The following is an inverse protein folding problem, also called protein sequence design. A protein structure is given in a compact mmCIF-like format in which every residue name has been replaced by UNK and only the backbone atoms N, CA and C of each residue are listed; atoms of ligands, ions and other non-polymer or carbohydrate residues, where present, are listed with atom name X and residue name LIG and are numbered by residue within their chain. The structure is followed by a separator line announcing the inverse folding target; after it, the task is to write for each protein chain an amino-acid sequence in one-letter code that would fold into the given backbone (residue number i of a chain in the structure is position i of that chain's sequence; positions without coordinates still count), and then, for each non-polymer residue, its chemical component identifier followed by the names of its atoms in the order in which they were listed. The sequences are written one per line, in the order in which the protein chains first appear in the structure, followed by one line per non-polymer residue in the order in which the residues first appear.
data_IF_189142013072
#
_entry.id   IF_189142013072
#
_cell.length_a   1.000
_cell.length_b   1.000
_cell.length_c   1.000
_cell.angle_alpha   90.00
_cell.angle_beta   90.00
_cell.angle_gamma   90.00
#
_symmetry.space_group_name_H-M   'P 1'
#
loop_
_entity.id
_entity.type
_entity.pdbx_description
1 polymer ?
#
# COMPACT_ATOMS: atom_id res chain seq x y z
N UNK A 1 -7.44 -6.01 -37.93
CA UNK A 1 -6.51 -5.22 -37.14
C UNK A 1 -7.28 -5.11 -35.63
N UNK A 2 -7.39 -6.24 -34.83
CA UNK A 2 -8.13 -6.73 -33.95
C UNK A 2 -7.32 -7.12 -32.92
N UNK A 3 -6.25 -7.60 -33.10
CA UNK A 3 -5.09 -8.45 -31.67
C UNK A 3 -3.83 -7.76 -31.12
N UNK A 4 -3.84 -6.07 -30.99
CA UNK A 4 -3.10 -5.28 -31.08
C UNK A 4 -3.29 -4.74 -29.94
N UNK A 5 -4.49 -4.27 -29.40
CA UNK A 5 -4.58 -3.85 -28.40
C UNK A 5 -4.48 -4.55 -26.96
N UNK A 6 -4.55 -5.46 -27.04
CA UNK A 6 -4.54 -6.27 -25.93
C UNK A 6 -2.74 -6.17 -25.24
N UNK A 7 -1.80 -6.23 -26.43
CA UNK A 7 -0.32 -5.67 -25.75
C UNK A 7 0.06 -4.78 -25.31
N UNK A 8 -1.15 -3.41 -25.08
CA UNK A 8 -0.96 -2.08 -24.71
C UNK A 8 -1.75 -1.83 -23.32
N UNK A 9 -2.06 -3.19 -22.94
CA UNK A 9 -3.50 -3.16 -21.50
C UNK A 9 -2.02 -2.70 -20.68
N UNK A 10 -2.31 -2.27 -19.54
CA UNK A 10 -2.04 -2.32 -17.79
C UNK A 10 -2.18 -3.99 -17.40
N UNK A 11 -1.60 -4.10 -16.35
CA UNK A 11 -1.93 -5.64 -15.73
C UNK A 11 -3.60 -5.31 -14.90
N UNK A 12 -3.79 -3.97 -14.40
CA UNK A 12 -4.68 -3.97 -13.32
C UNK A 12 -5.88 -4.09 -14.81
N UNK A 13 -5.95 -3.12 -16.23
CA UNK A 13 -6.92 -3.46 -17.34
C UNK A 13 -7.14 -4.72 -17.84
N UNK A 14 -5.93 -5.47 -17.85
CA UNK A 14 -5.78 -6.80 -18.39
C UNK A 14 -6.92 -8.15 -17.39
N UNK A 15 -6.37 -7.45 -15.89
CA UNK A 15 -7.07 -8.09 -14.63
C UNK A 15 -9.07 -8.16 -14.62
N UNK A 16 -8.98 -6.43 -15.08
CA UNK A 16 -10.68 -5.79 -15.27
C UNK A 16 -11.41 -6.54 -16.17
N UNK A 17 -10.55 -6.90 -17.42
CA UNK A 17 -11.17 -7.57 -18.59
C UNK A 17 -11.56 -8.94 -18.30
N UNK A 18 -10.40 -9.78 -17.36
CA UNK A 18 -10.30 -11.48 -16.84
C UNK A 18 -11.77 -11.36 -16.28
N UNK A 19 -11.94 -10.22 -15.09
CA UNK A 19 -12.85 -10.45 -14.14
C UNK A 19 -14.52 -9.87 -14.69
N UNK A 20 -14.57 -9.65 -16.03
CA UNK A 20 -15.28 -9.18 -16.61
C UNK A 20 -16.23 -10.29 -17.49
N UNK A 21 -15.04 -11.28 -18.07
CA UNK A 21 -14.74 -12.48 -18.40
C UNK A 21 -15.97 -13.38 -17.48
N UNK A 22 -15.38 -13.17 -15.99
CA UNK A 22 -15.72 -14.60 -15.51
C UNK A 22 -17.13 -14.07 -14.94
N UNK A 23 -17.47 -12.69 -15.11
CA UNK A 23 -18.72 -12.47 -14.78
C UNK A 23 -20.00 -12.84 -15.63
N UNK A 24 -19.31 -12.74 -16.86
CA UNK A 24 -20.46 -12.94 -18.07
C UNK A 24 -20.81 -14.50 -18.22
N UNK A 25 -19.54 -15.11 -18.00
CA UNK A 25 -19.52 -16.78 -17.69
C UNK A 25 -20.36 -17.11 -16.27
N UNK A 26 -20.17 -16.74 -15.26
CA UNK A 26 -21.19 -16.41 -14.16
C UNK A 26 -22.94 -16.53 -14.74
N UNK A 27 -22.70 -15.22 -15.22
CA UNK A 27 -23.83 -15.19 -15.37
C UNK A 27 -24.89 -15.69 -16.87
N UNK A 28 -23.95 -16.59 -17.36
CA UNK A 28 -23.91 -17.66 -18.42
C UNK A 28 -24.70 -15.89 -19.56
N UNK A 29 -23.74 -15.40 -19.75
CA UNK A 29 -23.95 -15.01 -21.48
C UNK A 29 -22.83 -15.07 -22.13
N UNK A 30 -23.12 -15.13 -23.34
CA UNK A 30 -22.31 -15.83 -24.80
C UNK A 30 -21.37 -14.64 -24.81
N UNK A 31 -21.38 -13.10 -25.15
CA UNK A 31 -20.62 -12.20 -25.08
C UNK A 31 -20.19 -11.18 -24.07
N UNK A 32 -19.21 -10.82 -23.57
CA UNK A 32 -18.40 -9.88 -22.24
C UNK A 32 -19.26 -9.17 -23.05
N UNK A 33 -19.78 -7.38 -22.63
CA UNK A 33 -20.27 -6.45 -22.72
C UNK A 33 -19.81 -5.30 -21.69
N UNK A 34 -20.05 -4.03 -22.00
CA UNK A 34 -19.16 -3.13 -21.24
C UNK A 34 -19.94 -2.97 -19.65
N UNK A 35 -21.09 -3.75 -19.36
CA UNK A 35 -21.87 -3.42 -18.11
C UNK A 35 -21.03 -4.63 -17.57
N UNK A 36 -20.49 -5.66 -17.94
CA UNK A 36 -19.50 -6.85 -17.28
C UNK A 36 -18.47 -6.16 -16.79
N UNK A 37 -17.92 -5.28 -17.43
CA UNK A 37 -16.53 -4.70 -17.21
C UNK A 37 -16.92 -3.65 -16.21
N UNK A 38 -18.01 -2.98 -16.06
CA UNK A 38 -18.28 -1.96 -15.03
C UNK A 38 -18.60 -2.78 -13.61
N UNK A 39 -19.56 -3.64 -14.14
CA UNK A 39 -19.70 -5.04 -12.69
C UNK A 39 -18.29 -5.42 -11.73
N UNK A 40 -17.28 -5.42 -12.99
CA UNK A 40 -15.66 -5.68 -12.68
C UNK A 40 -15.50 -5.10 -11.46
N UNK A 41 -15.20 -4.02 -12.06
CA UNK A 41 -14.35 -2.69 -11.46
C UNK A 41 -15.30 -2.21 -10.06
N UNK A 42 -16.43 -2.27 -9.83
CA UNK A 42 -17.62 -1.92 -9.01
C UNK A 42 -16.86 -3.11 -8.04
N UNK A 43 -17.00 -4.35 -8.00
CA UNK A 43 -16.79 -5.50 -7.39
C UNK A 43 -15.39 -5.44 -6.70
N UNK A 44 -14.27 -5.86 -7.87
CA UNK A 44 -12.93 -5.24 -7.32
C UNK A 44 -12.92 -4.10 -6.18
N UNK A 45 -12.95 -4.19 -4.75
CA UNK A 45 -12.46 -2.74 -3.69
C UNK A 45 -11.63 -2.11 -4.14
N UNK A 46 -10.32 -2.56 -4.92
CA UNK A 46 -8.88 -2.23 -5.00
C UNK A 46 -8.97 -1.61 -6.60
N UNK A 47 -10.16 -1.42 -6.85
CA UNK A 47 -10.26 -0.69 -8.52
C UNK A 47 -10.21 0.92 -8.61
N UNK A 48 -9.70 1.32 -9.42
CA UNK A 48 -9.97 3.38 -9.44
C UNK A 48 -11.14 3.29 -9.76
N UNK A 49 -11.98 3.08 -10.17
CA UNK A 49 -13.61 3.78 -9.95
C UNK A 49 -14.30 3.55 -8.02
N UNK A 50 -13.65 2.52 -7.49
CA UNK A 50 -14.19 2.21 -6.43
C UNK A 50 -13.19 2.84 -5.62
N UNK A 51 -12.06 3.47 -5.78
CA UNK A 51 -11.53 4.38 -5.22
C UNK A 51 -11.82 5.63 -5.19
N UNK A 52 -12.29 6.32 -6.15
CA UNK A 52 -12.77 6.96 -6.29
C UNK A 52 -14.06 7.46 -5.76
N UNK A 53 -15.06 6.10 -5.59
CA UNK A 53 -16.21 6.25 -4.97
C UNK A 53 -15.94 6.52 -3.17
N UNK A 54 -15.02 5.61 -2.79
CA UNK A 54 -14.86 5.78 -1.83
C UNK A 54 -14.90 7.11 -1.16
N UNK A 55 -13.39 8.28 -1.98
CA UNK A 55 -13.37 9.27 -2.11
C UNK A 55 -14.17 10.54 -2.17
N UNK A 56 -15.18 10.09 -2.69
CA UNK A 56 -16.29 10.93 -3.13
C UNK A 56 -17.63 10.69 -2.00
N UNK A 57 -17.16 9.64 -0.87
CA UNK A 57 -18.16 9.47 0.26
C UNK A 57 -19.58 8.89 -0.40
N UNK A 58 -19.54 7.79 -2.14
CA UNK A 58 -20.51 7.39 -2.48
C UNK A 58 -20.79 5.71 -1.84
N UNK A 59 -22.20 5.70 -2.09
CA UNK A 59 -22.88 4.50 -0.95
C UNK A 59 -22.80 3.97 -2.21
N UNK A 60 -22.10 2.48 -3.15
CA UNK A 60 -22.34 2.02 -4.38
C UNK A 60 -23.06 0.89 -4.13
N UNK A 61 -24.17 0.62 -3.08
CA UNK A 61 -24.33 -0.70 -2.52
C UNK A 61 -26.19 -0.90 -3.75
N UNK A 62 -26.57 0.51 -3.70
CA UNK A 62 -27.63 0.64 -4.76
C UNK A 62 -27.36 0.42 -6.41
N UNK A 63 -26.28 0.68 -6.74
CA UNK A 63 -25.50 1.23 -7.89
C UNK A 63 -24.98 -0.98 -8.30
N UNK A 64 -24.37 -1.54 -7.74
CA UNK A 64 -24.16 -2.49 -7.41
C UNK A 64 -25.31 -3.63 -8.15
N UNK A 65 -26.67 -2.96 -7.50
CA UNK A 65 -27.43 -3.58 -7.46
C UNK A 65 -28.12 -3.24 -9.17
N UNK A 66 -28.05 -2.30 -9.46
CA UNK A 66 -28.80 -2.19 -11.25
C UNK A 66 -28.19 -3.04 -11.79
N UNK A 67 -26.23 -2.67 -11.60
CA UNK A 67 -25.34 -2.90 -12.76
C UNK A 67 -25.89 -4.50 -12.78
N UNK A 68 -26.02 -5.57 -11.69
CA UNK A 68 -26.75 -6.92 -11.68
C UNK A 68 -28.07 -7.04 -12.36
N UNK A 69 -28.83 -6.19 -12.03
CA UNK A 69 -30.32 -6.61 -12.69
C UNK A 69 -29.86 -6.22 -14.28
N UNK A 70 -29.38 -5.28 -14.66
CA UNK A 70 -28.84 -5.09 -16.02
C UNK A 70 -27.98 -6.08 -16.75
N UNK A 71 -27.12 -6.95 -16.02
CA UNK A 71 -26.38 -8.09 -16.54
C UNK A 71 -27.22 -9.11 -16.33
N UNK A 72 -28.03 -9.24 -15.63
CA UNK A 72 -28.90 -10.71 -15.79
C UNK A 72 -30.35 -10.26 -16.65
N UNK A 73 -30.60 -9.33 -17.30
CA UNK A 73 -31.46 -9.15 -18.85
C UNK A 73 -30.36 -9.02 -19.98
N UNK A 74 -29.53 -9.89 -19.77
CA UNK A 74 -28.66 -9.72 -21.45
C UNK A 74 -28.86 -11.41 -21.53
N UNK A 75 -28.92 -11.71 -22.53
CA UNK A 75 -29.39 -12.84 -23.59
C UNK A 75 -28.55 -14.11 -22.86
N UNK A 76 -28.88 -15.02 -22.44
CA UNK A 76 -28.42 -16.30 -22.01
C UNK A 76 -28.01 -17.61 -22.47
N UNK A 77 -27.04 -18.23 -22.13
CA UNK A 77 -27.12 -19.33 -23.07
C UNK A 77 -26.76 -20.52 -22.55
N UNK A 78 -26.89 -22.17 -22.12
CA UNK A 78 -26.41 -22.92 -21.27
C UNK A 78 -25.29 -23.73 -21.66
N UNK A 79 -24.99 -23.26 -22.60
CA UNK A 79 -23.77 -24.11 -23.42
C UNK A 79 -22.03 -23.01 -23.33
N UNK A 80 -22.66 -21.97 -22.36
CA UNK A 80 -21.16 -21.01 -22.01
C UNK A 80 -19.90 -21.56 -21.40
N UNK A 81 -18.84 -21.40 -21.94
CA UNK A 81 -17.37 -21.92 -21.86
C UNK A 81 -16.59 -20.69 -21.80
N UNK A 82 -15.33 -20.78 -20.36
CA UNK A 82 -14.69 -19.96 -20.73
C UNK A 82 -13.94 -19.45 -22.06
N UNK A 83 -13.91 -21.03 -23.19
CA UNK A 83 -13.41 -20.35 -24.04
C UNK A 83 -13.98 -20.32 -25.46
N UNK A 84 -15.73 -20.60 -25.19
CA UNK A 84 -16.56 -19.69 -26.24
C UNK A 84 -17.11 -18.20 -25.73
N UNK A 85 -16.60 -17.70 -24.92
CA UNK A 85 -17.11 -16.78 -24.90
C UNK A 85 -16.12 -15.86 -25.55
N UNK A 86 -16.99 -14.31 -25.96
CA UNK A 86 -16.25 -13.51 -26.93
C UNK A 86 -16.20 -12.42 -26.50
N UNK A 87 -15.68 -11.48 -26.88
CA UNK A 87 -15.86 -9.76 -26.16
C UNK A 87 -16.99 -9.37 -27.16
N UNK A 88 -17.96 -8.48 -27.11
CA UNK A 88 -19.08 -8.06 -27.97
C UNK A 88 -18.45 -6.92 -28.74
N UNK A 89 -19.57 -6.88 -29.32
CA UNK A 89 -18.71 -5.80 -31.02
C UNK A 89 -18.63 -4.06 -29.74
N UNK A 90 -19.77 -3.85 -28.95
CA UNK A 90 -20.08 -2.88 -28.07
C UNK A 90 -18.86 -2.82 -27.45
N UNK A 91 -18.31 -3.51 -26.35
CA UNK A 91 -17.30 -3.49 -25.96
C UNK A 91 -15.85 -3.33 -26.36
N UNK A 92 -15.44 -3.91 -27.61
CA UNK A 92 -14.57 -3.68 -28.45
C UNK A 92 -14.49 -2.37 -28.73
N UNK A 93 -15.75 -1.65 -29.20
CA UNK A 93 -15.99 -0.29 -29.57
C UNK A 93 -15.56 0.83 -28.36
N UNK A 94 -15.79 0.30 -27.34
CA UNK A 94 -15.52 1.04 -25.86
C UNK A 94 -13.93 0.78 -26.03
N UNK A 95 -13.35 0.21 -25.93
CA UNK A 95 -12.03 -0.05 -25.71
C UNK A 95 -10.92 0.94 -27.23
N UNK A 96 -11.81 0.68 -28.47
CA UNK A 96 -11.07 1.54 -29.09
C UNK A 96 -11.11 3.07 -29.03
N UNK A 97 -12.91 3.77 -28.31
CA UNK A 97 -12.78 5.02 -27.49
C UNK A 97 -11.55 5.26 -27.11
N UNK A 98 -10.82 3.98 -25.49
CA UNK A 98 -10.07 4.63 -25.03
C UNK A 98 -8.71 4.38 -25.50
N UNK A 99 -8.74 3.64 -26.06
CA UNK A 99 -7.24 3.58 -27.55
C UNK A 99 -7.09 5.30 -27.78
N UNK A 100 -8.21 5.73 -28.32
CA UNK A 100 -7.99 7.28 -28.84
C UNK A 100 -7.52 8.03 -28.08
N UNK A 101 -8.03 8.09 -26.86
CA UNK A 101 -8.22 8.67 -25.49
C UNK A 101 -6.58 8.78 -25.04
N UNK A 102 -6.07 7.30 -25.03
CA UNK A 102 -5.08 7.25 -24.51
C UNK A 102 -3.87 7.35 -25.59
N UNK A 103 -4.13 7.81 -26.86
CA UNK A 103 -2.87 8.35 -28.16
C UNK A 103 -3.31 9.98 -28.08
N UNK A 104 -4.36 10.44 -27.34
CA UNK A 104 -4.44 11.93 -27.23
C UNK A 104 -3.67 12.52 -26.06
N UNK A 105 -3.89 11.51 -25.00
CA UNK A 105 -2.65 11.86 -23.67
C UNK A 105 -1.39 11.71 -24.03
N UNK A 106 -0.92 10.81 -25.01
CA UNK A 106 0.43 9.88 -25.32
C UNK A 106 0.98 9.30 -24.03
N UNK A 107 0.27 8.68 -23.56
CA UNK A 107 0.40 7.12 -23.37
C UNK A 107 0.94 5.80 -24.29
N UNK A 108 1.82 4.84 -23.56
CA UNK A 108 1.81 3.75 -24.31
C UNK A 108 0.67 2.83 -24.07
N UNK A 109 0.52 2.64 -23.11
CA UNK A 109 -0.83 1.56 -22.50
C UNK A 109 -2.22 2.85 -21.94
N UNK A 110 -2.99 1.23 -21.93
CA UNK A 110 -4.30 1.69 -21.78
C UNK A 110 -4.64 1.18 -20.35
N UNK A 111 -5.07 2.34 -19.58
CA UNK A 111 -5.12 1.92 -18.33
C UNK A 111 -6.70 2.08 -17.81
N UNK A 112 -6.95 1.52 -16.62
CA UNK A 112 -8.58 1.92 -16.32
C UNK A 112 -8.96 3.20 -16.72
N UNK A 113 -8.18 4.02 -15.87
CA UNK A 113 -8.60 5.54 -15.66
C UNK A 113 -9.64 6.37 -16.80
N UNK A 114 -8.97 6.04 -18.30
CA UNK A 114 -8.64 6.24 -19.35
C UNK A 114 -9.75 5.84 -19.94
N UNK A 115 -9.48 4.25 -20.03
CA UNK A 115 -10.95 3.33 -19.96
C UNK A 115 -12.19 4.40 -19.97
N UNK A 116 -12.63 4.47 -18.46
CA UNK A 116 -13.24 4.95 -17.93
C UNK A 116 -14.29 6.38 -18.50
N UNK A 117 -13.01 7.07 -18.53
CA UNK A 117 -13.11 9.30 -19.10
C UNK A 117 -13.63 8.87 -20.34
N UNK A 118 -12.64 8.14 -21.55
CA UNK A 118 -13.27 7.65 -22.61
C UNK A 118 -15.22 7.57 -22.90
N UNK A 119 -15.37 6.75 -21.54
CA UNK A 119 -16.57 6.45 -22.04
C UNK A 119 -17.71 6.29 -21.24
N UNK A 120 -17.82 7.49 -20.29
CA UNK A 120 -18.41 7.71 -19.30
C UNK A 120 -19.99 8.66 -20.04
N UNK A 121 -19.86 9.02 -21.14
CA UNK A 121 -20.72 9.22 -22.17
C UNK A 121 -20.89 8.38 -22.88
N UNK A 122 -21.36 7.33 -22.97
CA UNK A 122 -21.51 6.27 -23.66
C UNK A 122 -22.15 4.76 -22.28
N UNK A 123 -23.33 4.13 -22.72
CA UNK A 123 -23.93 3.10 -22.33
C UNK A 123 -22.73 2.17 -21.79
N UNK A 124 -22.52 1.27 -20.78
CA UNK A 124 -23.57 1.51 -19.81
C UNK A 124 -23.23 2.71 -18.38
N UNK A 125 -22.45 3.53 -18.86
CA UNK A 125 -21.21 4.24 -17.50
C UNK A 125 -22.69 5.81 -17.74
N UNK A 126 -22.64 6.33 -19.13
CA UNK A 126 -23.96 7.40 -19.71
C UNK A 126 -24.98 7.14 -18.54
N UNK A 127 -25.74 5.94 -18.26
CA UNK A 127 -26.89 5.04 -17.99
C UNK A 127 -27.18 5.15 -16.49
N UNK A 128 -25.80 4.90 -15.70
CA UNK A 128 -25.90 4.26 -14.37
C UNK A 128 -25.60 5.09 -13.38
N UNK A 129 -24.18 6.08 -13.79
CA UNK A 129 -23.58 6.94 -12.83
C UNK A 129 -24.17 8.06 -12.63
N UNK A 130 -25.19 8.37 -13.66
CA UNK A 130 -25.43 10.07 -13.31
C UNK A 130 -26.68 9.72 -12.47
N UNK A 131 -27.60 8.74 -12.24
CA UNK A 131 -28.26 8.36 -10.68
C UNK A 131 -27.98 8.55 -9.47
N UNK A 132 -26.35 8.18 -9.30
CA UNK A 132 -25.73 8.47 -8.22
C UNK A 132 -24.59 8.97 -7.92
N UNK A 133 -24.07 9.33 -8.90
CA UNK A 133 -22.91 10.01 -8.63
C UNK A 133 -22.58 11.28 -10.10
N UNK A 134 -22.08 12.85 -9.88
CA UNK A 134 -21.93 14.05 -10.74
C UNK A 134 -20.91 13.18 -12.00
N UNK A 135 -20.95 12.62 -12.89
CA UNK A 135 -19.69 12.35 -13.60
C UNK A 135 -19.01 13.31 -14.29
N UNK A 136 -19.28 14.97 -14.41
CA UNK A 136 -17.92 15.65 -14.53
C UNK A 136 -17.36 15.60 -12.58
N UNK A 137 -17.54 15.29 -11.90
CA UNK A 137 -17.00 15.52 -10.57
C UNK A 137 -16.17 14.24 -10.42
N UNK A 138 -16.97 12.85 -11.06
CA UNK A 138 -15.89 11.94 -11.39
C UNK A 138 -14.84 11.67 -12.51
N UNK A 139 -14.74 13.03 -13.51
CA UNK A 139 -14.11 12.83 -14.38
C UNK A 139 -12.81 14.12 -13.70
N UNK A 140 -13.20 14.78 -13.06
CA UNK A 140 -12.03 15.49 -12.58
C UNK A 140 -11.22 14.50 -11.22
N UNK A 141 -11.73 14.38 -10.39
CA UNK A 141 -11.46 13.33 -9.79
C UNK A 141 -10.25 12.19 -10.20
N UNK A 142 -10.49 11.82 -11.08
CA UNK A 142 -9.48 10.89 -12.14
C UNK A 142 -8.76 11.55 -12.75
N UNK A 143 -8.89 12.72 -13.35
CA UNK A 143 -7.69 13.46 -13.73
C UNK A 143 -6.38 13.96 -13.01
N UNK A 144 -7.38 14.11 -11.71
CA UNK A 144 -6.91 14.67 -10.58
C UNK A 144 -5.60 13.65 -9.75
N UNK A 145 -6.59 12.52 -9.34
CA UNK A 145 -6.00 11.27 -9.28
C UNK A 145 -4.48 10.95 -10.04
N UNK A 146 -4.72 10.73 -11.37
CA UNK A 146 -3.65 10.49 -12.21
C UNK A 146 -2.66 11.96 -12.25
N UNK A 147 -2.92 13.07 -11.25
CA UNK A 147 -1.67 13.81 -11.56
C UNK A 147 -0.79 14.52 -12.71
N UNK A 148 -1.52 14.07 -13.92
CA UNK A 148 -0.44 13.95 -14.88
C UNK A 148 0.44 13.54 -15.68
N UNK A 149 0.47 11.79 -14.83
CA UNK A 149 1.38 11.13 -14.95
C UNK A 149 0.79 10.29 -16.22
N UNK A 150 2.28 10.04 -16.93
CA UNK A 150 2.26 9.30 -18.57
C UNK A 150 1.79 7.62 -17.89
N UNK A 151 1.43 6.94 -18.73
CA UNK A 151 1.07 5.45 -18.55
C UNK A 151 2.16 5.01 -19.49
N UNK A 152 3.28 4.81 -19.11
CA UNK A 152 4.56 4.32 -20.25
C UNK A 152 4.89 3.16 -19.56
N UNK A 153 4.39 2.24 -18.98
CA UNK A 153 4.73 0.83 -19.16
C UNK A 153 3.40 0.08 -18.77
N UNK A 154 3.14 -1.50 -18.16
CA UNK A 154 1.97 -1.65 -17.80
C UNK A 154 1.41 -1.92 -16.92
N UNK A 155 2.87 -1.47 -16.10
CA UNK A 155 2.24 -1.59 -14.51
C UNK A 155 2.02 0.27 -14.08
N UNK A 156 2.24 0.99 -14.93
CA UNK A 156 2.36 2.30 -14.43
C UNK A 156 0.98 3.27 -14.12
N UNK A 157 -0.02 2.25 -13.94
CA UNK A 157 -1.27 2.53 -13.50
C UNK A 157 -1.49 1.88 -11.95
N UNK A 158 -0.34 0.51 -11.27
CA UNK A 158 -0.18 0.32 -10.36
C UNK A 158 -0.09 1.65 -9.24
N UNK A 159 0.65 2.26 -9.62
CA UNK A 159 0.52 3.40 -8.75
C UNK A 159 -0.41 3.98 -7.96
N UNK A 160 -1.59 3.87 -7.99
CA UNK A 160 -2.10 4.54 -7.43
C UNK A 160 -2.72 4.66 -6.01
N UNK A 161 -2.13 3.37 -5.45
CA UNK A 161 -2.21 2.81 -3.94
C UNK A 161 -1.21 1.69 -3.58
N UNK A 162 0.02 2.02 -4.12
CA UNK A 162 1.00 1.27 -3.68
C UNK A 162 1.60 0.83 -1.98
N UNK A 163 1.03 2.03 -1.56
CA UNK A 163 1.39 2.31 -0.19
C UNK A 163 -0.24 1.41 0.94
N UNK A 164 -1.13 1.21 -0.10
CA UNK A 164 -2.25 0.14 0.55
C UNK A 164 -1.86 -0.94 0.58
N UNK A 165 -1.37 -1.39 -0.73
CA UNK A 165 -0.76 -3.05 -0.91
C UNK A 165 0.09 -3.28 -0.02
N UNK A 166 1.25 -2.61 0.04
CA UNK A 166 2.66 -2.83 0.33
C UNK A 166 3.21 -2.12 1.98
N UNK A 167 2.03 -1.49 2.31
CA UNK A 167 2.44 -0.88 3.68
C UNK A 167 0.99 -1.07 4.31
N UNK A 168 1.37 -0.90 5.80
CA UNK A 168 0.38 -1.09 7.19
C UNK A 168 0.69 0.25 7.77
N UNK A 169 -0.59 1.55 7.78
CA UNK A 169 -0.83 2.29 8.19
C UNK A 169 -0.60 2.31 9.59
N UNK A 170 0.59 2.74 10.13
CA UNK A 170 0.42 2.22 11.98
C UNK A 170 -0.56 3.81 12.72
N UNK A 171 -0.89 4.57 12.20
CA UNK A 171 -1.32 5.76 12.42
C UNK A 171 -2.71 5.85 12.56
N UNK A 172 -2.99 5.04 11.25
CA UNK A 172 -4.54 4.64 11.37
C UNK A 172 -4.53 3.44 12.17
N UNK A 173 -3.84 2.38 12.26
CA UNK A 173 -4.12 1.28 13.35
C UNK A 173 -3.95 2.25 14.95
N UNK A 174 -3.32 3.00 14.84
CA UNK A 174 -3.32 3.80 16.19
C UNK A 174 -4.88 4.21 16.64
N UNK A 175 -5.70 5.43 15.63
CA UNK A 175 -6.34 5.45 15.35
C UNK A 175 -8.25 4.56 15.97
N UNK A 176 -7.65 3.72 15.06
CA UNK A 176 -8.81 2.45 15.83
C UNK A 176 -8.19 1.86 17.08
N UNK A 177 -7.69 2.30 17.94
CA UNK A 177 -7.12 1.25 18.71
C UNK A 177 -6.67 0.26 18.86
N UNK A 178 -6.50 -0.24 17.66
CA UNK A 178 -5.53 -1.69 17.38
C UNK A 178 -3.89 -2.02 17.91
N UNK A 179 -3.37 -0.58 17.93
CA UNK A 179 -2.01 -1.17 18.57
C UNK A 179 -1.72 -1.04 20.04
N UNK A 180 -0.92 -2.03 20.69
CA UNK A 180 -0.87 -2.27 21.89
C UNK A 180 -0.30 -0.90 22.53
N UNK A 181 -0.40 -0.97 24.02
CA UNK A 181 0.30 0.61 24.97
C UNK A 181 1.86 0.61 24.91
N UNK A 182 2.68 1.60 24.37
CA UNK A 182 4.19 1.59 24.19
C UNK A 182 4.80 1.88 25.70
N UNK A 183 5.25 1.35 26.31
CA UNK A 183 5.89 1.30 27.97
C UNK A 183 7.29 1.34 27.83
N UNK A 184 7.89 2.44 28.69
CA UNK A 184 9.58 2.58 29.06
C UNK A 184 10.21 2.84 27.41
N UNK A 185 9.60 3.28 26.39
CA UNK A 185 10.32 3.87 25.38
C UNK A 185 10.53 5.47 24.55
N UNK A 186 9.73 6.25 25.82
CA UNK A 186 9.16 7.83 25.73
C UNK A 186 10.61 8.34 25.20
N UNK A 187 11.80 7.78 25.73
CA UNK A 187 13.18 9.07 25.36
C UNK A 187 13.46 8.82 23.88
N UNK A 188 13.50 7.12 24.03
CA UNK A 188 13.95 7.15 22.33
C UNK A 188 12.92 7.29 21.25
N UNK A 189 11.40 7.50 21.68
CA UNK A 189 10.39 8.14 20.63
C UNK A 189 10.79 9.52 20.86
N UNK A 190 11.13 10.03 21.93
CA UNK A 190 11.70 11.84 22.04
C UNK A 190 12.76 11.92 20.76
N UNK A 191 14.21 10.79 21.03
CA UNK A 191 14.81 11.16 20.22
C UNK A 191 14.08 10.84 18.74
N UNK A 192 14.03 10.30 18.93
CA UNK A 192 13.54 10.04 17.09
C UNK A 192 12.79 11.24 16.55
N UNK A 193 11.39 11.69 17.43
CA UNK A 193 11.33 12.89 16.94
C UNK A 193 11.81 13.99 16.53
N UNK A 194 13.01 14.31 17.67
CA UNK A 194 13.80 15.49 17.46
C UNK A 194 14.70 14.88 15.91
N UNK A 195 15.22 13.95 15.57
CA UNK A 195 16.00 14.22 14.14
C UNK A 195 14.68 13.64 13.00
N UNK A 196 13.48 13.44 12.78
CA UNK A 196 12.74 13.62 12.00
C UNK A 196 12.77 14.87 11.70
N UNK A 197 12.68 16.20 12.69
CA UNK A 197 11.98 17.21 12.38
C UNK A 197 14.02 18.53 12.04
N UNK A 198 14.73 17.59 11.64
CA UNK A 198 15.72 18.50 11.49
C UNK A 198 16.01 18.30 10.11
N UNK A 199 16.66 19.19 9.32
CA UNK A 199 16.76 19.53 8.09
C UNK A 199 17.51 18.83 6.93
N UNK A 200 18.35 18.35 7.81
CA UNK A 200 20.13 17.22 7.34
C UNK A 200 19.85 15.98 7.96
N UNK A 201 20.37 14.86 8.02
CA UNK A 201 20.30 14.00 8.96
C UNK A 201 18.96 13.67 9.35
N UNK A 202 17.94 13.54 8.73
CA UNK A 202 16.41 13.22 9.01
C UNK A 202 15.81 12.13 9.34
N UNK A 203 16.77 11.13 8.93
CA UNK A 203 16.27 9.74 9.14
C UNK A 203 16.93 8.84 10.17
N UNK A 204 16.01 8.57 11.02
CA UNK A 204 16.62 7.75 12.34
C UNK A 204 16.88 6.31 11.93
N UNK A 205 17.71 6.05 12.91
CA UNK A 205 18.37 4.27 12.27
C UNK A 205 18.07 3.55 13.81
N UNK A 206 16.87 3.10 13.84
CA UNK A 206 17.23 2.02 15.09
C UNK A 206 17.83 0.96 15.57
N UNK A 207 18.62 1.24 16.11
CA UNK A 207 19.97 0.01 16.49
C UNK A 207 20.22 -0.73 17.98
N UNK A 208 19.85 -2.37 17.33
CA UNK A 208 19.04 -3.03 18.66
C UNK A 208 19.14 -4.33 17.85
N UNK A 209 19.09 -5.13 18.98
CA UNK A 209 19.28 -7.08 18.52
C UNK A 209 17.75 -7.25 17.68
N UNK A 210 17.21 -8.12 17.70
CA UNK A 210 15.96 -8.64 17.27
C UNK A 210 15.11 -8.69 18.68
N UNK A 211 14.23 -8.68 19.05
CA UNK A 211 13.37 -9.54 20.14
C UNK A 211 13.29 -7.43 20.79
N UNK A 212 13.57 -6.71 20.76
CA UNK A 212 14.05 -5.67 21.80
C UNK A 212 13.06 -4.70 21.78
N UNK A 213 12.01 -4.65 20.68
CA UNK A 213 10.75 -3.48 21.02
C UNK A 213 11.17 -2.58 20.03
N UNK A 214 12.42 -2.28 18.66
CA UNK A 214 12.22 -1.75 17.76
C UNK A 214 10.72 -1.26 17.14
N UNK A 215 10.23 -1.95 16.81
CA UNK A 215 8.37 -2.03 15.79
C UNK A 215 7.97 -1.51 17.30
N UNK A 216 7.38 -1.74 18.67
CA UNK A 216 7.06 -1.15 19.48
C UNK A 216 7.41 0.34 19.62
N UNK A 217 8.27 1.06 19.14
CA UNK A 217 9.04 2.08 19.43
C UNK A 217 8.09 3.18 18.14
N UNK A 218 8.48 2.22 17.07
CA UNK A 218 7.60 2.77 15.82
C UNK A 218 6.07 2.95 16.15
N UNK A 219 5.43 1.78 16.59
CA UNK A 219 3.91 2.00 17.33
C UNK A 219 3.55 2.93 18.30
N UNK A 220 4.89 3.33 19.20
CA UNK A 220 4.44 4.26 20.00
C UNK A 220 4.70 5.71 19.40
N UNK A 221 5.71 6.26 18.35
CA UNK A 221 5.44 7.29 17.69
C UNK A 221 4.22 7.35 16.88
N UNK A 222 3.64 6.13 16.12
CA UNK A 222 2.21 6.38 15.29
C UNK A 222 0.78 7.10 17.07
N UNK A 223 0.92 6.50 17.93
CA UNK A 223 0.58 6.41 19.06
C UNK A 223 0.10 8.24 19.10
N UNK A 224 1.73 8.73 19.53
CA UNK A 224 2.06 10.24 19.64
C UNK A 224 1.43 10.76 18.63
N UNK A 225 1.58 10.74 17.45
CA UNK A 225 1.13 11.36 15.91
C UNK A 225 -0.20 11.52 16.08
N UNK A 226 -0.90 10.44 16.11
CA UNK A 226 -2.48 10.19 16.14
C UNK A 226 -2.46 11.17 17.65
N UNK A 227 -2.44 10.81 18.56
CA UNK A 227 -2.92 11.72 19.59
C UNK A 227 -2.33 13.18 19.44
N UNK A 228 -1.38 13.77 18.76
CA UNK A 228 -0.99 15.12 18.59
C UNK A 228 0.39 15.46 19.59
N UNK A 229 0.60 14.56 20.05
CA UNK A 229 1.43 14.99 21.58
C UNK A 229 2.81 14.74 20.46
N UNK A 230 2.86 15.52 19.56
CA UNK A 230 4.00 15.99 18.79
C UNK A 230 4.63 17.33 18.41
N UNK A 231 5.31 17.43 18.13
CA UNK A 231 5.85 19.09 17.28
C UNK A 231 4.90 19.04 15.77
N UNK A 232 4.54 20.67 15.86
CA UNK A 232 3.60 20.54 14.84
C UNK A 232 4.07 20.21 13.83
N UNK A 233 5.66 20.33 13.39
CA UNK A 233 6.27 19.57 12.12
C UNK A 233 5.78 17.94 11.80
N UNK A 234 5.51 17.70 12.58
CA UNK A 234 5.11 16.15 12.93
C UNK A 234 3.50 15.91 12.57
N UNK A 235 2.95 16.63 13.19
CA UNK A 235 1.24 16.34 13.34
C UNK A 235 0.72 16.62 11.72
N UNK A 236 -0.92 15.74 11.88
CA UNK A 236 -0.97 15.25 10.55
C UNK A 236 -0.09 14.24 9.56
N UNK A 237 1.33 14.07 9.86
CA UNK A 237 1.60 12.88 9.33
C UNK A 237 1.51 11.87 9.52
N UNK A 238 1.73 11.00 8.20
CA UNK A 238 1.16 9.34 8.24
C UNK A 238 2.84 8.61 8.93
N UNK A 239 2.53 7.55 9.48
CA UNK A 239 3.68 6.51 10.16
C UNK A 239 3.14 5.15 8.93
N UNK A 240 3.92 4.98 8.07
CA UNK A 240 3.58 3.85 7.56
C UNK A 240 4.62 2.96 7.52
N UNK A 241 4.18 1.51 8.33
CA UNK A 241 5.49 0.35 7.45
C UNK A 241 5.52 -0.54 6.82
N UNK A 242 6.29 -0.56 5.87
CA UNK A 242 6.69 -1.33 4.82
C UNK A 242 6.76 -2.63 5.37
N UNK A 243 5.70 -3.41 4.52
CA UNK A 243 5.44 -5.11 4.51
C UNK A 243 6.57 -5.46 3.22
N UNK A 244 7.64 -6.26 3.97
CA UNK A 244 8.28 -6.81 2.95
C UNK A 244 8.07 -7.92 2.46
N UNK A 245 6.81 -9.24 3.38
CA UNK A 245 6.46 -10.21 3.14
C UNK A 245 5.41 -9.79 2.15
N UNK A 246 4.66 -8.49 1.85
CA UNK A 246 3.62 -8.18 0.59
C UNK A 246 4.51 -8.30 -0.55
N UNK A 247 5.51 -7.30 -0.45
CA UNK A 247 6.33 -6.81 -1.73
C UNK A 247 7.00 -8.13 -2.05
N UNK A 248 7.24 -9.29 -1.41
CA UNK A 248 8.29 -10.49 -2.00
C UNK A 248 6.89 -11.71 -2.79
N UNK A 249 5.81 -11.62 -1.87
CA UNK A 249 4.65 -12.29 -2.45
C UNK A 249 4.23 -12.54 -3.95
N UNK A 250 3.97 -13.36 -4.51
CA UNK A 250 3.42 -13.05 -6.29
C UNK A 250 4.71 -12.71 -6.99
N UNK A 251 5.73 -12.29 -6.56
CA UNK A 251 6.85 -11.57 -7.48
C UNK A 251 7.68 -13.27 -7.73
N UNK A 252 7.60 -13.41 -9.06
CA UNK A 252 8.57 -14.41 -9.83
C UNK A 252 9.58 -13.64 -10.02
N UNK A 253 9.60 -12.99 -10.29
CA UNK A 253 11.30 -12.25 -10.92
C UNK A 253 11.92 -11.08 -9.69
N UNK A 254 12.99 -11.13 -9.70
CA UNK A 254 13.52 -9.48 -8.89
C UNK A 254 13.43 -8.39 -9.04
N UNK A 255 12.87 -8.42 -10.50
CA UNK A 255 12.54 -7.21 -11.58
C UNK A 255 10.79 -6.71 -10.82
N UNK A 256 10.48 -7.33 -11.11
CA UNK A 256 9.14 -7.22 -10.06
C UNK A 256 9.30 -6.54 -8.32
N UNK A 257 10.26 -7.28 -7.71
CA UNK A 257 9.79 -6.49 -6.57
C UNK A 257 10.32 -5.25 -6.24
N UNK A 258 11.79 -4.69 -7.46
CA UNK A 258 12.63 -3.62 -7.86
C UNK A 258 11.21 -2.57 -7.93
N UNK A 259 10.49 -2.81 -9.11
CA UNK A 259 9.46 -1.76 -9.55
C UNK A 259 8.47 -2.20 -8.59
N UNK A 260 7.75 -2.70 -7.85
CA UNK A 260 6.99 -2.46 -6.35
C UNK A 260 7.46 -1.43 -5.45
N UNK A 261 8.53 -1.63 -5.15
CA UNK A 261 9.59 -0.88 -4.44
C UNK A 261 9.53 0.17 -4.89
N UNK A 262 9.80 0.82 -5.96
CA UNK A 262 10.28 1.96 -6.26
C UNK A 262 9.01 2.34 -6.32
N UNK A 263 7.97 1.91 -7.06
CA UNK A 263 6.12 2.70 -6.70
C UNK A 263 5.96 2.88 -5.33
N UNK A 264 6.42 2.44 -4.50
CA UNK A 264 5.89 2.57 -2.86
C UNK A 264 7.11 3.85 -2.65
N UNK A 265 8.37 3.62 -2.88
CA UNK A 265 9.24 5.22 -2.49
C UNK A 265 8.64 6.07 -3.67
N UNK A 266 8.56 6.06 -4.90
CA UNK A 266 7.27 7.15 -5.50
C UNK A 266 6.31 7.89 -5.01
N UNK A 267 5.53 7.16 -4.58
CA UNK A 267 4.44 7.53 -4.04
C UNK A 267 4.27 8.00 -2.71
N UNK A 268 5.72 7.52 -1.61
CA UNK A 268 6.16 8.33 -0.50
C UNK A 268 6.39 9.77 -1.12
N UNK A 269 7.22 9.61 -1.65
CA UNK A 269 8.00 11.15 -2.97
C UNK A 269 6.66 12.00 -3.22
N UNK A 270 5.94 11.87 -3.61
CA UNK A 270 4.69 12.42 -3.99
C UNK A 270 3.93 13.15 -2.77
N UNK A 271 3.52 12.37 -1.82
CA UNK A 271 2.90 12.50 -0.32
C UNK A 271 4.33 12.51 0.56
N UNK A 272 4.30 13.97 0.85
CA UNK A 272 5.56 14.64 1.71
C UNK A 272 4.86 14.50 3.09
N UNK A 273 3.99 14.00 3.64
CA UNK A 273 3.54 14.07 4.78
C UNK A 273 3.47 12.35 5.50
N UNK A 274 3.90 11.84 4.19
CA UNK A 274 4.60 10.39 4.80
C UNK A 274 5.62 10.12 5.39
N UNK A 275 5.84 8.97 6.12
CA UNK A 275 7.20 8.44 7.14
C UNK A 275 7.00 7.32 6.92
N UNK A 276 7.96 6.55 6.24
CA UNK A 276 8.04 5.59 5.93
C UNK A 276 8.86 4.67 7.21
N UNK A 277 8.26 3.69 7.93
CA UNK A 277 9.27 2.75 8.41
C UNK A 277 9.69 1.58 7.46
N UNK A 278 10.66 1.37 7.66
CA UNK A 278 11.09 -0.05 7.16
C UNK A 278 12.12 -1.21 8.12
N UNK A 279 11.35 -2.26 8.74
CA UNK A 279 12.25 -3.38 9.47
C UNK A 279 13.33 -3.85 8.45
N UNK A 280 14.37 -4.21 9.29
CA UNK A 280 15.34 -4.82 8.69
C UNK A 280 15.81 -4.09 7.50
N UNK A 281 15.96 -3.06 7.68
CA UNK A 281 16.37 -2.29 6.96
C UNK A 281 17.97 -2.83 5.32
N UNK A 282 18.51 -2.93 6.24
CA UNK A 282 19.73 -4.05 5.84
C UNK A 282 19.62 -4.90 4.65
N UNK A 283 18.40 -5.41 4.75
CA UNK A 283 17.58 -7.02 3.53
C UNK A 283 17.84 -6.24 2.55
N UNK A 284 17.25 -4.80 2.49
CA UNK A 284 17.22 -4.35 0.72
C UNK A 284 18.74 -3.31 0.80
N UNK A 285 19.19 -3.20 1.46
CA UNK A 285 20.89 -2.55 1.08
C UNK A 285 21.42 -2.94 1.17
N UNK A 286 22.08 -4.61 1.93
CA UNK A 286 23.40 -5.35 2.34
C UNK A 286 23.23 -6.81 1.02
N UNK A 287 22.79 -6.84 -0.08
CA UNK A 287 22.30 -7.72 -0.13
C UNK A 287 23.82 -7.97 -1.43
N UNK A 288 24.35 -7.21 -1.98
CA UNK A 288 25.29 -7.52 -3.21
C UNK A 288 26.63 -8.38 -2.43
N UNK A 289 26.44 -9.28 -1.71
CA UNK A 289 27.88 -9.98 -1.21
C UNK A 289 27.76 -11.61 -1.98
N UNK A 290 26.34 -11.60 -1.93
CA UNK A 290 26.17 -13.03 -1.90
C UNK A 290 24.89 -13.37 -3.26
N UNK A 291 25.08 -14.31 -3.94
CA UNK A 291 24.45 -14.70 -5.83
C UNK A 291 22.84 -14.78 -5.87
N UNK A 292 22.25 -14.03 -3.92
CA UNK A 292 20.95 -14.43 -4.23
C UNK A 292 19.98 -13.37 -4.10
N UNK A 293 20.51 -12.13 -3.73
CA UNK A 293 20.32 -10.63 -3.16
C UNK A 293 19.67 -9.76 -3.66
N UNK A 294 18.77 -9.29 -3.09
CA UNK A 294 18.22 -8.31 -3.87
C UNK A 294 18.65 -6.54 -3.51
N UNK A 295 19.64 -6.18 -3.99
CA UNK A 295 20.51 -4.89 -4.20
C UNK A 295 19.64 -3.64 -4.98
N UNK A 296 18.47 -3.42 -3.81
CA UNK A 296 17.71 -2.09 -3.85
C UNK A 296 17.88 -0.79 -3.03
N UNK A 297 19.61 -0.84 -2.99
CA UNK A 297 19.96 0.33 -2.22
C UNK A 297 20.16 1.26 -3.05
N UNK A 298 19.85 1.43 -4.60
CA UNK A 298 20.01 2.26 -5.70
C UNK A 298 18.53 2.74 -5.93
N UNK A 299 17.43 2.29 -5.54
CA UNK A 299 16.45 2.92 -5.27
C UNK A 299 16.19 4.18 -4.28
N UNK A 300 16.87 4.18 -3.08
CA UNK A 300 16.29 4.74 -2.02
C UNK A 300 17.53 5.56 -1.83
N UNK A 301 18.89 5.71 -2.39
CA UNK A 301 19.87 6.40 -2.39
C UNK A 301 19.13 7.89 -2.84
N UNK A 302 18.99 7.92 -4.14
CA UNK A 302 18.20 9.16 -4.92
C UNK A 302 17.48 9.70 -4.15
N UNK A 303 16.45 9.27 -3.54
CA UNK A 303 15.29 9.74 -2.57
C UNK A 303 16.08 10.45 -1.34
N UNK A 304 16.24 9.28 -0.42
CA UNK A 304 16.91 10.05 0.42
C UNK A 304 18.29 11.35 0.30
N UNK A 305 18.61 11.23 -0.80
CA UNK A 305 20.04 11.74 -1.01
C UNK A 305 19.63 13.25 -1.43
N UNK A 306 17.95 13.23 -1.75
CA UNK A 306 17.02 14.55 -2.37
C UNK A 306 16.44 15.28 -0.88
N UNK A 307 16.40 14.51 0.41
CA UNK A 307 15.91 14.67 1.51
C UNK A 307 14.33 14.19 1.36
N UNK A 308 13.90 13.95 0.11
CA UNK A 308 12.30 13.51 -0.60
C UNK A 308 11.53 12.56 0.73
N UNK A 309 12.63 11.71 0.52
CA UNK A 309 12.33 10.13 1.21
C UNK A 309 13.02 11.16 3.27
N UNK A 310 11.54 10.37 3.93
CA UNK A 310 11.77 10.74 5.61
C UNK A 310 11.34 9.40 5.53
N UNK A 311 12.65 8.29 6.74
CA UNK A 311 12.51 6.96 6.80
C UNK A 311 13.17 6.93 8.59
N UNK A 312 12.56 6.03 8.27
CA UNK A 312 12.95 5.67 10.10
C UNK A 312 13.26 3.89 9.56
N UNK A 313 14.73 3.74 9.67
CA UNK A 313 15.37 2.27 9.28
C UNK A 313 15.50 1.74 10.99
N UNK A 314 15.45 0.15 10.72
CA UNK A 314 15.15 -0.42 12.26
C UNK A 314 16.35 -1.53 11.87
N UNK A 315 17.40 -2.09 12.51
CA UNK A 315 18.22 -3.20 12.11
C UNK A 315 19.45 -3.24 13.40
N UNK A 316 20.13 -3.98 13.43
CA UNK A 316 21.53 -4.70 14.28
C UNK A 316 22.28 -4.01 14.30
N UNK A 317 23.37 -3.90 14.86
CA UNK A 317 24.49 -2.92 15.57
C UNK A 317 25.48 -3.62 14.26
N UNK A 318 25.41 -5.00 13.95
CA UNK A 318 26.34 -5.48 13.45
C UNK A 318 26.07 -5.64 12.05
N UNK A 319 24.94 -5.10 11.58
CA UNK A 319 24.38 -4.88 9.94
C UNK A 319 24.48 -3.64 9.86
N UNK A 320 23.97 -2.85 10.79
CA UNK A 320 24.61 -0.98 10.20
C UNK A 320 25.99 -1.11 10.08
N UNK A 321 26.85 -1.66 11.02
CA UNK A 321 28.52 -1.66 10.74
C UNK A 321 28.79 -2.10 9.69
N UNK A 322 28.12 -2.78 9.13
CA UNK A 322 28.61 -3.98 7.37
C UNK A 322 28.06 -3.41 6.08
N UNK A 323 26.91 -2.58 6.21
CA UNK A 323 26.17 -1.94 5.46
C UNK A 323 25.86 -0.57 5.26
N UNK A 324 25.35 0.40 6.54
CA UNK A 324 25.39 1.29 6.65
C UNK A 324 26.65 2.40 6.62
N UNK A 325 27.45 2.13 8.02
CA UNK A 325 28.60 2.45 8.54
C UNK A 325 29.71 2.91 7.38
N UNK A 326 29.63 1.77 6.15
CA UNK A 326 31.00 1.72 5.24
C UNK A 326 30.22 2.57 4.39
N UNK A 327 29.15 2.83 3.82
CA UNK A 327 28.46 3.64 2.81
C UNK A 327 28.35 5.16 3.08
N UNK A 328 29.07 6.00 2.79
CA UNK A 328 29.25 7.10 2.76
C UNK A 328 27.72 8.04 2.48
N UNK A 329 27.46 7.40 1.33
CA UNK A 329 26.00 8.05 0.85
C UNK A 329 24.89 7.89 1.84
N UNK A 330 24.92 6.77 2.75
CA UNK A 330 23.64 6.27 3.91
C UNK A 330 24.00 7.00 5.28
N UNK A 331 25.39 6.56 5.19
CA UNK A 331 25.71 7.34 6.80
C UNK A 331 25.73 8.62 6.69
N UNK A 332 25.55 9.32 5.57
CA UNK A 332 25.09 10.63 5.66
C UNK A 332 23.40 10.88 5.79
N UNK A 333 22.62 10.46 5.98
CA UNK A 333 21.40 10.38 6.22
C UNK A 333 20.87 9.69 7.06
N UNK A 334 21.14 8.86 7.87
CA UNK A 334 20.90 7.98 8.81
C UNK A 334 21.49 8.11 10.12
N UNK A 335 20.84 8.87 11.04
CA UNK A 335 21.01 8.68 12.23
C UNK A 335 21.02 7.79 13.35
N UNK A 336 21.54 6.91 14.29
CA UNK A 336 21.44 6.58 14.66
C UNK A 336 20.79 6.08 16.22
N UNK A 337 19.95 5.75 16.60
CA UNK A 337 19.81 5.78 18.03
C UNK A 337 19.96 4.17 18.77
N UNK A 338 20.36 3.84 19.87
CA UNK A 338 20.62 2.67 20.38
C UNK A 338 19.12 2.27 20.79
N UNK A 339 18.24 1.02 20.84
CA UNK A 339 17.62 0.56 21.55
C UNK A 339 17.86 -0.80 22.48
N UNK A 340 18.22 -0.63 22.92
CA UNK A 340 18.47 -1.75 24.38
C UNK A 340 17.45 -2.30 24.67
N UNK A 341 17.95 -4.03 25.51
CA UNK A 341 17.12 -4.12 26.02
C UNK A 341 16.47 -4.11 27.26
N UNK A 342 14.92 -4.25 27.53
CA UNK A 342 14.90 -3.34 28.77
C UNK A 342 15.37 -4.46 30.25
N UNK A 343 15.57 -3.78 31.12
CA UNK A 343 16.11 -4.47 32.16
C UNK A 343 14.63 -4.93 32.89
N UNK A 344 15.24 -5.94 34.02
CA UNK A 344 14.13 -7.04 34.49
C UNK A 344 12.93 -5.83 34.47
N UNK A 345 13.18 -4.55 35.54
CA UNK A 345 12.27 -3.40 35.97
C UNK A 345 11.42 -3.58 35.08
N UNK A 346 12.26 -2.96 33.94
CA UNK A 346 11.41 -2.20 32.92
C UNK A 346 10.48 -3.12 32.17
N UNK A 347 10.78 -4.67 32.01
CA UNK A 347 9.88 -5.61 31.08
C UNK A 347 8.86 -5.96 32.91
N UNK A 348 9.23 -5.66 33.69
CA UNK A 348 8.45 -5.98 34.57
C UNK A 348 6.93 -5.02 34.49
N UNK A 349 7.62 -3.77 34.06
CA UNK A 349 6.26 -2.67 34.13
C UNK A 349 5.75 -2.90 32.36
N UNK A 350 6.28 -3.29 31.59
CA UNK A 350 5.85 -3.38 30.49
C UNK A 350 4.53 -4.76 30.36
N UNK A 351 5.21 -5.92 31.38
CA UNK A 351 4.37 -7.21 31.30
C UNK A 351 2.95 -6.35 32.23
N UNK A 352 3.08 -5.76 33.07
CA UNK A 352 2.17 -5.03 34.00
C UNK A 352 1.12 -4.49 33.05
N UNK A 353 1.85 -3.96 32.29
CA UNK A 353 0.59 -2.79 31.24
C UNK A 353 0.00 -3.69 30.27
N UNK A 354 0.65 -4.53 29.65
CA UNK A 354 -0.08 -5.81 28.74
C UNK A 354 -1.04 -7.13 29.25
N UNK A 355 -0.89 -7.22 30.35
CA UNK A 355 -1.69 -7.91 31.62
C UNK A 355 -3.13 -8.42 30.71
N UNK A 356 -3.77 -6.64 31.02
CA UNK A 356 -5.02 -7.09 31.25
C UNK A 356 -5.75 -7.43 29.59
N UNK A 357 -5.03 -7.44 28.61
CA UNK A 357 -5.01 -7.52 27.40
C UNK A 357 -4.70 -9.41 26.92
N UNK A 358 -3.20 -9.75 27.90
CA UNK A 358 -3.14 -10.83 27.66
C UNK A 358 -4.29 -11.73 28.61
N UNK A 359 -4.83 -11.47 29.21
CA UNK A 359 -5.84 -11.98 30.65
C UNK A 359 -7.27 -12.09 29.28
N UNK A 360 -7.67 -11.21 28.93
CA UNK A 360 -8.84 -11.50 27.93
C UNK A 360 -8.58 -12.04 26.74
N UNK A 361 -7.25 -12.18 26.44
CA UNK A 361 -7.18 -13.03 24.84
C UNK A 361 -7.06 -14.67 25.15
N UNK A 362 -6.44 -14.65 26.24
CA UNK A 362 -6.37 -16.18 26.86
C UNK A 362 -7.22 -16.69 27.36
N UNK A 363 -8.14 -15.88 28.52
CA UNK A 363 -9.37 -16.28 29.16
C UNK A 363 -8.88 -16.65 30.57
N UNK A 364 -7.95 -15.88 31.42
CA UNK A 364 -7.11 -16.88 32.05
C UNK A 364 -6.79 -15.51 32.93
N UNK A 365 -6.59 -15.88 34.58
CA UNK A 365 -6.23 -14.76 35.61
C UNK A 365 -4.21 -14.88 35.73
N UNK A 366 -3.60 -13.88 35.54
CA UNK A 366 -2.77 -13.83 35.44
C UNK A 366 -2.04 -12.95 36.90
N UNK A 367 -1.43 -13.80 37.69
CA UNK A 367 -1.18 -13.00 39.05
C UNK A 367 0.22 -12.15 38.85
N UNK A 368 0.69 -11.36 39.80
CA UNK A 368 1.85 -10.61 40.04
C UNK A 368 2.68 -11.30 40.11
N UNK A 369 3.22 -12.31 41.03
CA UNK A 369 3.65 -12.85 41.28
C UNK A 369 4.43 -13.79 39.95
N UNK A 370 3.54 -14.03 38.67
CA UNK A 370 4.09 -14.56 37.99
C UNK A 370 4.72 -13.93 36.45
N UNK A 371 4.23 -12.69 36.70
CA UNK A 371 5.10 -11.36 35.77
C UNK A 371 5.91 -11.12 36.33
N UNK A 372 6.68 -11.29 37.78
CA UNK A 372 7.50 -10.90 38.67
C UNK A 372 9.12 -12.21 37.97
N UNK A 373 8.54 -13.55 38.01
CA UNK A 373 8.68 -14.99 37.67
C UNK A 373 9.34 -15.00 36.46
N UNK A 374 8.05 -14.37 35.09
CA UNK A 374 8.20 -14.35 33.86
C UNK A 374 10.15 -13.68 33.15
N UNK A 375 9.47 -12.08 34.23
CA UNK A 375 10.48 -11.31 33.82
C UNK A 375 11.99 -11.85 34.56
N UNK A 376 12.02 -12.16 35.24
CA UNK A 376 13.22 -12.30 36.03
C UNK A 376 14.14 -13.83 35.49
N UNK A 377 13.52 -14.98 35.14
CA UNK A 377 13.42 -15.69 34.79
C UNK A 377 13.58 -15.91 33.43
N UNK A 378 13.32 -15.32 32.42
CA UNK A 378 14.15 -14.78 31.45
C UNK A 378 15.65 -13.83 31.25
N UNK A 379 15.31 -13.05 32.10
CA UNK A 379 16.56 -12.91 32.05
C UNK A 379 17.96 -13.41 32.62
N UNK A 380 17.67 -14.71 33.26
CA UNK A 380 18.48 -15.89 33.81
C UNK A 380 18.76 -16.56 32.94
N UNK A 381 17.44 -17.34 32.37
CA UNK A 381 18.08 -18.23 31.38
C UNK A 381 17.76 -17.95 29.52
#
# INVERSE_FOLDING_TARGET
MSNNIFEKLTHNMTEAIESAVSLALHNKNQEVTPIHFLWALLTNSDSVLNQMFNKMGVDKVAMELDIKSMAEKLPKSSSVTKESIKLSQEFVRTLQNAEGLMAKNGDAYLAVDTYILANLQTPPFSEILPKYINTMDLAKELEAARGGAKIDSQTADETLESLSKYGIDLTKEAAEGKLPPVIGRDEEIARTMQILIRKTKNNPMLLGEPGVGKTALVEGLAQRIHSGDVPTSLQNKRLIALDMSALIAGAKYRGEFEDRLKAVIDEVKENGNIILFIDEIHTIVGAGASEGSMDAANILKPALARGELHTIGATTLKEYRKYFEKDAALQRRFLPISVDEPTVNQSLQILRGIKERLEAHHNVNITDSALVAAAKLSDRY
#
